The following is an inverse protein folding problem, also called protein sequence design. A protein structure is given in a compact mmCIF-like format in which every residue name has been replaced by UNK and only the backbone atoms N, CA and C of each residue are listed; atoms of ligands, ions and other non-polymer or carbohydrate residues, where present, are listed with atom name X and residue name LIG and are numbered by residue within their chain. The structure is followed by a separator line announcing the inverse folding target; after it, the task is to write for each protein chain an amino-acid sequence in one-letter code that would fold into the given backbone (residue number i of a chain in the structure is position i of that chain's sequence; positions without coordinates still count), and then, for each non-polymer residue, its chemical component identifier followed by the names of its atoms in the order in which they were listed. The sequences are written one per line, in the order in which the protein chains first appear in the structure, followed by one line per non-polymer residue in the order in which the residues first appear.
data_IF_013402397042
#
_entry.id   IF_013402397042
#
_cell.length_a   1.000
_cell.length_b   1.000
_cell.length_c   1.000
_cell.angle_alpha   90.00
_cell.angle_beta   90.00
_cell.angle_gamma   90.00
#
_symmetry.space_group_name_H-M   'P 1'
#
loop_
_entity.id
_entity.type
_entity.pdbx_description
1 polymer ?
#
# COMPACT_ATOMS: atom_id res chain seq x y z
N UNK A 1 -29.13 -45.81 27.47
CA UNK A 1 -28.82 -44.39 26.79
C UNK A 1 -28.20 -44.06 27.91
N UNK A 2 -26.90 -43.79 27.80
CA UNK A 2 -26.28 -42.91 28.57
C UNK A 2 -25.61 -41.33 28.13
N UNK A 3 -26.37 -40.35 28.49
CA UNK A 3 -26.07 -38.93 27.76
C UNK A 3 -24.62 -38.88 27.57
N UNK A 4 -24.12 -38.45 27.24
CA UNK A 4 -22.75 -38.00 26.83
C UNK A 4 -22.89 -36.26 27.35
N UNK A 5 -22.13 -35.52 28.26
CA UNK A 5 -22.33 -34.33 28.38
C UNK A 5 -21.53 -33.21 27.49
N UNK A 6 -21.99 -32.29 26.65
CA UNK A 6 -21.61 -31.14 26.07
C UNK A 6 -20.03 -31.16 26.21
N UNK A 7 -19.46 -31.24 25.87
CA UNK A 7 -17.81 -30.87 26.02
C UNK A 7 -17.79 -29.21 26.04
N UNK A 8 -17.19 -28.47 27.28
CA UNK A 8 -17.32 -27.19 27.51
C UNK A 8 -15.98 -26.77 26.14
N UNK A 9 -16.34 -25.86 25.71
CA UNK A 9 -15.16 -25.23 24.62
C UNK A 9 -14.79 -24.41 25.45
N UNK A 10 -13.56 -24.46 25.41
CA UNK A 10 -12.43 -24.02 26.19
C UNK A 10 -12.35 -22.55 25.54
N UNK A 11 -12.87 -21.77 25.67
CA UNK A 11 -12.48 -20.27 25.25
C UNK A 11 -10.68 -20.43 25.35
N UNK A 12 -9.84 -20.79 24.42
CA UNK A 12 -8.60 -20.74 24.36
C UNK A 12 -8.17 -19.33 24.07
N UNK A 13 -7.32 -18.53 25.02
CA UNK A 13 -7.22 -17.15 25.31
C UNK A 13 -6.41 -17.02 23.57
N UNK A 14 -6.58 -16.10 22.86
CA UNK A 14 -6.41 -15.91 21.47
C UNK A 14 -4.97 -15.97 21.61
N UNK A 15 -3.92 -16.57 20.69
CA UNK A 15 -2.22 -16.07 20.88
C UNK A 15 -2.36 -15.02 20.86
N UNK A 16 -1.31 -14.05 21.50
CA UNK A 16 -1.31 -12.67 21.39
C UNK A 16 -0.27 -11.98 19.92
N UNK A 17 -1.05 -10.91 19.65
CA UNK A 17 -0.37 -10.84 17.99
C UNK A 17 0.86 -9.96 18.22
N UNK A 18 1.57 -9.36 17.25
CA UNK A 18 2.92 -8.98 16.92
C UNK A 18 2.83 -7.54 18.05
N UNK A 19 2.30 -6.78 17.75
CA UNK A 19 2.44 -5.09 18.37
C UNK A 19 0.73 -5.20 19.85
N UNK A 20 0.91 -6.27 19.85
CA UNK A 20 -0.21 -6.22 21.12
C UNK A 20 0.53 -5.37 22.01
N UNK A 21 -0.51 -4.49 22.64
CA UNK A 21 0.08 -3.42 23.82
C UNK A 21 0.29 -2.06 23.07
N UNK A 22 0.38 -2.01 21.64
CA UNK A 22 1.19 -1.02 21.41
C UNK A 22 0.13 -0.19 20.91
N UNK A 23 0.01 0.80 21.63
CA UNK A 23 -1.24 2.07 20.62
C UNK A 23 -0.39 3.36 19.91
N UNK A 24 -1.51 3.18 18.99
CA UNK A 24 -0.96 4.16 17.84
C UNK A 24 -2.30 5.59 17.58
N UNK A 25 -1.44 6.48 17.77
CA UNK A 25 -2.16 7.75 17.48
C UNK A 25 -2.63 7.57 15.77
N UNK A 26 -3.23 7.57 14.78
CA UNK A 26 -3.59 7.87 13.32
C UNK A 26 -3.84 9.22 13.15
N UNK A 27 -3.58 10.20 13.22
CA UNK A 27 -3.99 12.05 12.57
C UNK A 27 -3.20 11.89 11.03
N UNK A 28 -3.08 10.79 10.26
CA UNK A 28 -2.56 10.89 9.10
C UNK A 28 -3.80 10.57 8.27
N UNK A 29 -4.15 11.23 6.79
CA UNK A 29 -5.54 11.12 5.77
C UNK A 29 -4.79 10.82 4.13
N UNK A 30 -5.75 10.29 3.63
CA UNK A 30 -5.52 9.93 2.11
C UNK A 30 -5.34 8.38 2.17
N UNK A 31 -3.85 8.19 2.01
CA UNK A 31 -3.54 7.25 1.59
C UNK A 31 -1.77 6.39 2.52
N UNK A 32 -1.05 7.24 2.10
CA UNK A 32 0.07 6.33 3.06
C UNK A 32 0.16 6.30 4.35
N UNK A 33 -0.09 7.14 5.14
CA UNK A 33 -0.37 7.39 6.58
C UNK A 33 -1.32 6.00 6.81
N UNK A 34 -2.57 5.98 6.75
CA UNK A 34 -3.89 4.92 6.46
C UNK A 34 -3.28 3.50 6.59
N UNK A 35 -2.64 3.70 5.59
CA UNK A 35 -2.04 2.31 4.94
C UNK A 35 -1.30 1.85 5.75
N UNK A 36 -0.42 2.56 6.51
CA UNK A 36 0.96 2.13 7.63
C UNK A 36 -0.19 1.46 8.77
N UNK A 37 -0.69 2.75 8.65
CA UNK A 37 -1.41 2.72 10.74
C UNK A 37 -2.64 1.29 10.33
N UNK A 38 -2.86 0.67 9.35
CA UNK A 38 -3.87 0.07 9.04
C UNK A 38 -2.94 -1.80 9.08
N UNK A 39 -1.70 -1.44 8.38
CA UNK A 39 -0.87 -2.76 8.50
C UNK A 39 -0.69 -3.10 10.16
N UNK A 40 -0.11 -1.74 10.70
CA UNK A 40 -0.11 -2.00 12.04
C UNK A 40 -1.15 -2.65 13.08
N UNK A 41 -2.47 -1.91 12.73
CA UNK A 41 -3.14 -2.93 13.28
C UNK A 41 -3.56 -4.28 13.29
N UNK A 42 -3.56 -4.75 11.82
CA UNK A 42 -3.37 -5.93 11.34
C UNK A 42 -2.36 -6.58 11.98
N UNK A 43 -1.43 -5.98 12.74
CA UNK A 43 0.03 -6.89 13.41
C UNK A 43 -0.63 -6.78 14.56
N UNK A 44 -1.77 -6.22 15.29
CA UNK A 44 -2.47 -6.28 16.87
C UNK A 44 -2.00 -4.47 17.46
N UNK A 45 -1.48 -3.79 16.83
CA UNK A 45 -2.08 -2.82 17.47
C UNK A 45 -3.03 -2.01 17.67
N UNK A 46 -3.51 -1.00 18.97
CA UNK A 46 -4.67 -0.49 19.28
C UNK A 46 -4.67 0.82 18.38
N UNK A 47 -5.12 0.76 17.00
CA UNK A 47 -5.31 2.06 16.54
C UNK A 47 -6.31 3.36 16.56
N UNK A 48 -6.41 4.38 17.00
CA UNK A 48 -7.27 5.48 17.29
C UNK A 48 -7.05 6.49 16.29
N UNK A 49 -7.91 6.08 14.93
CA UNK A 49 -7.89 7.16 14.33
C UNK A 49 -8.51 8.32 14.15
N UNK A 50 -8.24 9.49 14.42
CA UNK A 50 -8.49 10.97 14.85
C UNK A 50 -8.71 11.21 13.77
N UNK A 51 -10.03 12.08 13.11
CA UNK A 51 -11.10 12.32 12.40
C UNK A 51 -11.37 13.62 12.53
N UNK A 52 -11.48 14.69 11.42
CA UNK A 52 -12.47 15.99 11.86
C UNK A 52 -14.10 16.06 11.71
N UNK A 53 -14.95 16.08 13.08
CA UNK A 53 -16.22 16.60 12.88
C UNK A 53 -16.44 16.68 11.90
N UNK A 54 -17.56 16.46 11.26
CA UNK A 54 -18.53 17.03 10.78
C UNK A 54 -19.67 18.28 11.43
N UNK A 55 -19.49 18.95 10.06
CA UNK A 55 -20.35 20.53 10.19
C UNK A 55 -21.24 20.46 9.29
N UNK A 56 -22.29 21.28 9.51
CA UNK A 56 -23.30 22.08 8.67
C UNK A 56 -22.77 22.37 7.25
N UNK A 57 -22.65 21.82 5.99
CA UNK A 57 -22.10 22.14 4.79
C UNK A 57 -21.12 21.89 4.59
N UNK A 58 -19.99 20.82 5.57
CA UNK A 58 -18.84 20.49 5.46
C UNK A 58 -19.08 18.87 5.90
N UNK A 59 -18.23 17.91 5.12
CA UNK A 59 -18.31 16.60 5.40
C UNK A 59 -16.98 16.76 6.35
N UNK A 60 -16.94 15.69 7.42
CA UNK A 60 -16.17 15.05 8.43
C UNK A 60 -15.10 14.26 7.74
N UNK A 61 -14.31 13.84 8.63
CA UNK A 61 -13.40 12.47 8.39
C UNK A 61 -12.13 13.04 7.62
N UNK A 62 -11.50 11.96 7.44
CA UNK A 62 -10.39 11.42 5.92
C UNK A 62 -11.24 11.67 4.54
N UNK A 63 -10.33 12.89 4.07
CA UNK A 63 -10.76 13.08 2.55
C UNK A 63 -11.35 11.68 1.88
N UNK A 64 -10.61 10.82 1.70
CA UNK A 64 -10.70 9.72 1.12
C UNK A 64 -12.10 8.98 1.67
N UNK A 65 -13.47 9.22 2.10
CA UNK A 65 -14.16 8.93 2.66
C UNK A 65 -15.16 9.93 1.48
N UNK A 66 -14.98 10.89 1.18
CA UNK A 66 -15.59 11.08 -0.29
C UNK A 66 -15.35 10.99 -1.16
N UNK A 67 -14.51 10.45 -1.66
CA UNK A 67 -13.53 9.69 -3.11
C UNK A 67 -13.99 8.77 -3.38
N UNK A 68 -15.13 8.72 -4.12
CA UNK A 68 -16.61 8.15 -4.59
C UNK A 68 -17.24 8.70 -5.85
N UNK A 69 -17.60 7.84 -6.78
CA UNK A 69 -17.88 6.35 -6.72
C UNK A 69 -16.50 5.62 -6.92
N UNK A 70 -17.03 4.15 -6.04
CA UNK A 70 -17.89 3.58 -5.69
C UNK A 70 -18.23 3.79 -4.01
N UNK A 71 -19.11 4.22 -3.46
CA UNK A 71 -20.03 4.21 -2.33
C UNK A 71 -19.91 2.62 -1.72
N UNK A 72 -19.83 2.59 -0.39
CA UNK A 72 -20.56 1.83 0.19
C UNK A 72 -21.98 1.83 -0.09
N UNK A 73 -22.45 0.33 -0.33
CA UNK A 73 -23.89 0.34 0.04
C UNK A 73 -24.46 -0.17 1.34
N UNK A 74 -25.29 0.48 2.32
CA UNK A 74 -26.33 -0.34 3.25
C UNK A 74 -26.34 -1.18 2.93
N UNK A 75 -27.33 -2.25 3.92
CA UNK A 75 -28.62 -3.43 3.63
C UNK A 75 -29.37 -3.53 2.58
N UNK A 76 -30.02 -2.01 2.85
CA UNK A 76 -30.99 -1.39 1.73
C UNK A 76 -30.47 -1.30 0.48
N UNK A 77 -29.31 -1.64 0.16
CA UNK A 77 -28.76 -0.95 -0.94
C UNK A 77 -28.76 0.60 -1.55
N UNK A 78 -28.69 1.19 -0.27
CA UNK A 78 -28.55 2.97 -0.47
C UNK A 78 -27.13 3.25 -0.05
N UNK A 79 -26.64 4.02 -1.21
CA UNK A 79 -25.44 4.65 -1.01
C UNK A 79 -24.73 5.35 0.29
N UNK A 80 -23.91 4.61 1.33
CA UNK A 80 -23.32 5.61 2.65
C UNK A 80 -22.36 6.95 2.08
N UNK A 81 -22.15 7.79 2.74
CA UNK A 81 -20.64 8.82 2.87
C UNK A 81 -19.64 7.98 2.90
N UNK A 82 -19.37 6.34 2.53
CA UNK A 82 -17.63 5.97 2.70
C UNK A 82 -17.80 5.22 1.33
N UNK A 83 -16.57 6.10 0.63
CA UNK A 83 -16.24 5.24 -0.60
C UNK A 83 -15.21 3.82 -0.06
N UNK A 84 -15.66 3.18 -0.98
CA UNK A 84 -14.37 2.21 -0.97
C UNK A 84 -12.85 2.42 -1.45
N UNK A 85 -12.53 3.72 -1.11
CA UNK A 85 -11.47 4.01 -1.16
C UNK A 85 -10.84 4.39 0.45
N UNK A 86 -11.68 4.63 1.20
CA UNK A 86 -11.69 4.92 2.67
C UNK A 86 -11.00 3.31 3.13
N UNK A 87 -12.36 2.83 2.38
CA UNK A 87 -12.73 1.39 3.42
C UNK A 87 -10.69 0.78 3.01
N UNK A 88 -10.60 0.54 1.94
CA UNK A 88 -9.50 -0.57 1.70
C UNK A 88 -7.94 -0.07 2.65
N UNK A 89 -7.98 1.06 3.27
CA UNK A 89 -6.76 1.61 4.52
C UNK A 89 -7.23 1.72 5.76
N UNK A 90 -8.40 1.19 6.46
CA UNK A 90 -9.17 1.68 7.89
C UNK A 90 -9.17 0.83 8.43
N UNK A 91 -9.29 -0.60 8.28
CA UNK A 91 -9.83 -1.53 8.79
C UNK A 91 -8.83 -2.06 10.26
N UNK A 92 -9.44 -2.36 11.39
CA UNK A 92 -9.10 -2.78 12.55
C UNK A 92 -8.83 -1.19 13.71
N UNK A 93 -9.09 -0.12 12.45
CA UNK A 93 -9.22 0.79 13.59
C UNK A 93 -10.31 1.27 14.32
N UNK A 94 -10.08 2.48 15.25
CA UNK A 94 -11.46 3.15 15.68
C UNK A 94 -11.15 5.02 15.46
N UNK A 95 -12.47 4.92 15.08
CA UNK A 95 -12.70 6.52 14.87
C UNK A 95 -13.08 7.39 16.15
N UNK A 96 -11.99 8.07 16.33
CA UNK A 96 -12.43 9.60 17.15
C UNK A 96 -12.38 10.76 16.22
N UNK A 97 -13.47 11.60 16.60
CA UNK A 97 -13.54 12.90 16.07
C UNK A 97 -12.98 13.98 17.06
N UNK A 98 -12.02 14.46 16.44
CA UNK A 98 -11.44 15.69 16.73
C UNK A 98 -10.85 16.92 15.77
N UNK A 99 -11.69 18.07 16.13
CA UNK A 99 -11.10 19.29 15.55
C UNK A 99 -10.09 19.82 16.02
N UNK A 100 -8.55 19.21 15.35
CA UNK A 100 -7.24 20.66 15.86
C UNK A 100 -7.46 21.88 15.64
N UNK A 101 -8.53 22.53 15.28
CA UNK A 101 -8.29 24.25 15.05
C UNK A 101 -9.13 24.64 16.24
N UNK A 102 -9.86 23.77 16.81
CA UNK A 102 -10.56 24.26 18.26
C UNK A 102 -9.08 23.39 19.43
N UNK A 103 -9.55 25.06 19.87
CA UNK A 103 -8.61 25.22 20.98
C UNK A 103 -8.40 24.07 22.03
N UNK A 104 -9.72 23.28 22.55
CA UNK A 104 -9.24 21.85 23.48
C UNK A 104 -9.45 20.79 22.64
N UNK A 105 -9.40 20.80 21.00
CA UNK A 105 -8.84 19.92 20.26
C UNK A 105 -7.46 19.41 20.29
N UNK A 106 -6.79 20.31 19.75
CA UNK A 106 -5.41 19.96 19.92
C UNK A 106 -4.61 19.73 21.48
N UNK A 107 -5.19 20.51 22.59
CA UNK A 107 -5.24 20.02 24.22
C UNK A 107 -5.35 18.53 24.53
N UNK A 108 -6.95 18.00 24.04
CA UNK A 108 -7.31 16.50 23.91
C UNK A 108 -6.35 15.36 22.90
N UNK A 109 -5.69 15.89 21.79
CA UNK A 109 -4.82 15.13 21.06
C UNK A 109 -3.68 14.79 21.71
N UNK A 110 -2.94 15.93 22.63
CA UNK A 110 -1.97 16.24 23.38
C UNK A 110 -1.91 15.26 24.57
N UNK A 111 -3.11 15.37 25.31
CA UNK A 111 -3.52 14.39 26.34
C UNK A 111 -4.00 12.76 26.02
N UNK A 112 -4.15 12.36 24.88
CA UNK A 112 -4.13 11.31 24.30
C UNK A 112 -2.77 10.71 24.03
N UNK A 113 -2.21 11.40 23.57
CA UNK A 113 -0.49 10.91 23.11
C UNK A 113 -0.12 10.74 24.09
N UNK A 114 0.19 11.14 25.22
CA UNK A 114 0.73 10.71 26.70
C UNK A 114 0.50 9.34 27.04
N UNK A 115 -0.08 8.39 26.28
CA UNK A 115 -0.59 6.88 26.35
C UNK A 115 -0.48 5.90 25.19
N UNK A 116 0.29 6.91 24.28
CA UNK A 116 0.40 5.90 22.57
C UNK A 116 1.96 6.03 22.75
N UNK A 117 2.08 4.43 21.81
CA UNK A 117 3.33 4.27 21.61
C UNK A 117 3.94 5.13 20.54
N UNK A 118 2.74 5.37 19.37
CA UNK A 118 3.43 6.01 17.79
C UNK A 118 2.40 7.11 17.71
N UNK A 119 2.79 8.02 17.08
CA UNK A 119 2.11 9.24 16.28
C UNK A 119 1.96 9.07 14.76
N UNK A 120 1.07 8.84 14.27
CA UNK A 120 1.51 9.16 12.63
C UNK A 120 0.80 10.80 12.64
N UNK A 121 1.32 11.28 11.31
CA UNK A 121 0.98 12.43 10.70
C UNK A 121 1.66 12.64 9.63
N UNK A 122 0.22 13.32 8.73
CA UNK A 122 0.92 13.45 7.55
C UNK A 122 0.27 15.20 6.77
N UNK A 123 0.18 16.35 7.62
CA UNK A 123 0.02 17.60 8.02
C UNK A 123 1.07 18.20 6.94
N UNK A 124 1.10 19.44 6.59
CA UNK A 124 1.90 19.98 6.01
C UNK A 124 3.16 20.41 6.73
N UNK A 125 4.09 20.64 6.36
CA UNK A 125 5.11 20.95 7.42
C UNK A 125 4.95 22.55 8.18
N UNK A 126 4.80 22.35 9.68
CA UNK A 126 4.75 23.72 10.78
C UNK A 126 3.59 23.57 10.68
N UNK A 127 2.44 22.88 10.42
CA UNK A 127 1.22 22.83 11.09
C UNK A 127 0.79 21.94 12.28
N UNK A 128 1.55 21.00 12.88
CA UNK A 128 1.23 20.32 13.78
C UNK A 128 2.33 21.43 14.90
N UNK A 129 3.03 21.68 14.25
CA UNK A 129 3.41 23.28 15.51
C UNK A 129 2.88 24.09 15.78
N UNK A 130 1.69 24.49 14.95
CA UNK A 130 0.87 25.72 15.13
C UNK A 130 0.41 25.15 16.75
N UNK A 131 -0.19 23.41 16.46
CA UNK A 131 -0.93 23.02 17.51
C UNK A 131 0.00 22.55 19.02
N UNK A 132 1.44 23.28 18.74
CA UNK A 132 2.02 22.40 19.91
C UNK A 132 1.90 20.60 20.11
N UNK A 133 1.87 20.16 18.61
CA UNK A 133 2.15 18.53 18.49
C UNK A 133 2.82 18.25 17.17
N UNK A 134 3.96 18.91 17.33
CA UNK A 134 4.95 18.79 16.32
C UNK A 134 6.12 17.71 17.32
N UNK A 135 7.22 16.65 16.16
CA UNK A 135 7.90 16.06 17.00
C UNK A 135 8.46 16.73 18.07
N UNK A 136 9.38 17.80 18.42
CA UNK A 136 10.19 18.04 18.83
C UNK A 136 9.27 18.62 20.32
N UNK A 137 8.02 19.26 20.08
CA UNK A 137 7.47 19.63 21.34
C UNK A 137 6.80 18.40 22.14
N UNK A 138 6.18 16.74 21.62
CA UNK A 138 6.07 15.70 21.67
C UNK A 138 7.16 14.62 22.70
N UNK A 139 8.05 14.87 21.87
CA UNK A 139 9.16 13.71 22.56
C UNK A 139 9.75 14.81 23.64
N UNK A 140 9.81 15.98 23.69
CA UNK A 140 10.14 16.62 25.08
C UNK A 140 9.75 16.20 26.27
N UNK A 141 8.25 15.78 26.01
CA UNK A 141 7.13 15.41 27.02
C UNK A 141 7.13 14.06 27.35
N UNK A 142 7.07 13.08 25.99
CA UNK A 142 7.43 12.07 25.62
C UNK A 142 8.01 10.96 25.41
N UNK A 143 9.19 10.83 25.89
CA UNK A 143 10.95 10.59 25.37
C UNK A 143 10.60 9.12 24.97
N UNK A 144 10.13 8.67 25.21
CA UNK A 144 9.46 7.20 24.44
C UNK A 144 8.75 6.87 23.11
N UNK A 145 8.06 8.20 22.97
CA UNK A 145 7.17 8.32 21.57
C UNK A 145 7.97 7.97 20.57
N UNK A 146 7.28 7.30 19.42
CA UNK A 146 7.99 7.51 17.76
C UNK A 146 6.82 8.22 17.47
N UNK A 147 7.16 9.17 17.56
CA UNK A 147 6.79 10.33 15.59
C UNK A 147 7.10 10.16 14.61
N UNK A 148 6.06 9.87 13.99
CA UNK A 148 6.35 9.40 12.25
C UNK A 148 5.14 10.47 11.66
N UNK A 149 6.19 11.30 10.88
CA UNK A 149 5.66 12.35 9.79
C UNK A 149 5.59 12.08 8.52
N UNK A 150 4.90 11.92 7.99
CA UNK A 150 4.57 11.59 6.26
C UNK A 150 4.83 12.78 5.17
N UNK A 151 5.57 13.39 4.38
CA UNK A 151 5.06 14.37 3.81
C UNK A 151 5.61 14.51 2.57
N UNK A 152 5.02 15.39 1.49
CA UNK A 152 5.78 15.18 -0.17
C UNK A 152 6.89 15.40 -0.15
N UNK A 153 7.96 16.23 0.38
CA UNK A 153 9.37 16.41 0.22
C UNK A 153 10.12 16.19 1.54
N UNK A 154 9.57 16.06 2.54
CA UNK A 154 10.71 16.13 3.93
C UNK A 154 10.37 17.31 4.68
N UNK A 155 11.04 17.17 6.16
CA UNK A 155 10.90 18.79 7.02
C UNK A 155 11.93 19.65 6.45
N UNK A 156 12.80 19.00 5.57
CA UNK A 156 13.94 19.89 5.18
C UNK A 156 14.20 20.07 3.72
N UNK A 157 15.02 20.97 3.36
CA UNK A 157 15.19 21.11 1.77
C UNK A 157 14.25 22.01 1.08
N UNK A 158 14.85 22.37 -0.27
CA UNK A 158 14.02 23.68 -0.71
C UNK A 158 12.22 23.38 -1.06
N UNK A 159 12.06 21.84 -1.16
CA UNK A 159 10.89 21.65 -1.53
C UNK A 159 9.83 21.57 -0.17
N UNK A 160 10.26 21.18 1.00
CA UNK A 160 9.57 20.99 2.19
C UNK A 160 8.12 22.07 2.45
N UNK A 161 7.50 22.79 1.94
CA UNK A 161 6.69 23.66 2.00
C UNK A 161 5.86 23.28 0.90
N UNK A 162 6.25 22.39 -0.47
CA UNK A 162 5.24 22.22 -1.18
C UNK A 162 4.24 21.03 -0.58
N UNK A 163 3.27 21.26 -1.14
CA UNK A 163 2.20 19.87 -0.99
C UNK A 163 3.16 18.72 -2.13
N UNK A 164 2.84 17.34 -1.43
CA UNK A 164 2.96 16.52 -2.77
C UNK A 164 2.30 15.56 -2.56
N UNK A 165 1.38 14.85 -3.65
CA UNK A 165 0.77 13.99 -3.82
C UNK A 165 1.31 12.83 -5.00
N UNK A 166 0.40 11.34 -4.60
CA UNK A 166 1.15 10.41 -5.28
C UNK A 166 1.56 10.78 -6.63
N UNK A 167 0.66 11.16 -7.86
CA UNK A 167 0.88 11.90 -8.68
C UNK A 167 1.73 12.71 -9.38
N UNK A 168 2.07 13.63 -8.56
CA UNK A 168 3.05 14.48 -9.06
C UNK A 168 4.48 13.94 -8.72
N UNK A 169 4.38 13.12 -7.41
CA UNK A 169 5.59 12.41 -6.77
C UNK A 169 6.28 11.62 -8.00
N UNK A 170 5.30 10.68 -8.69
CA UNK A 170 5.79 9.72 -9.36
C UNK A 170 6.64 10.36 -11.23
N UNK A 171 5.69 11.66 -11.05
CA UNK A 171 6.31 12.46 -12.07
C UNK A 171 8.17 13.39 -11.68
N UNK A 172 7.77 13.91 -10.83
CA UNK A 172 9.14 14.59 -10.22
C UNK A 172 10.07 13.58 -9.94
N UNK A 173 9.43 11.98 -8.97
CA UNK A 173 10.96 11.33 -8.60
C UNK A 173 11.15 10.37 -9.40
N UNK A 174 10.46 10.27 -10.91
CA UNK A 174 11.38 9.56 -11.95
C UNK A 174 10.91 8.81 -12.39
N UNK A 175 9.72 7.83 -11.88
CA UNK A 175 9.06 6.96 -12.04
C UNK A 175 8.58 7.01 -13.81
N UNK A 176 7.69 7.98 -13.50
CA UNK A 176 7.01 8.39 -15.11
C UNK A 176 7.80 8.43 -16.34
N UNK A 177 8.94 8.41 -16.03
CA UNK A 177 10.04 8.70 -17.01
C UNK A 177 10.65 7.45 -17.42
N UNK A 178 10.61 5.96 -17.22
CA UNK A 178 10.41 4.95 -17.30
C UNK A 178 9.47 4.03 -17.58
N UNK A 179 8.23 4.75 -17.23
CA UNK A 179 6.84 4.10 -17.10
C UNK A 179 6.17 4.33 -18.37
N UNK A 180 5.37 3.49 -19.16
CA UNK A 180 4.44 3.95 -20.55
C UNK A 180 5.46 3.19 -21.66
N UNK A 181 4.49 3.34 -22.89
CA UNK A 181 5.05 2.64 -24.32
C UNK A 181 6.69 3.49 -24.43
N UNK A 182 7.09 2.45 -25.58
CA UNK A 182 8.41 2.81 -25.48
C UNK A 182 8.37 3.95 -26.93
N UNK A 183 9.43 4.80 -26.95
CA UNK A 183 9.56 5.80 -28.05
C UNK A 183 9.60 4.90 -29.68
N UNK A 184 9.77 3.93 -29.73
CA UNK A 184 10.15 2.93 -30.55
C UNK A 184 8.88 2.38 -31.06
N UNK A 185 7.93 2.24 -29.97
CA UNK A 185 6.40 1.47 -30.90
C UNK A 185 5.54 2.62 -30.92
N UNK A 186 5.52 4.31 -30.03
CA UNK A 186 4.76 5.37 -29.96
C UNK A 186 5.49 6.59 -29.64
N UNK A 187 5.17 7.87 -30.67
CA UNK A 187 6.00 8.77 -30.55
C UNK A 187 4.98 9.18 -29.08
N UNK A 188 6.10 10.06 -28.59
CA UNK A 188 5.49 10.76 -27.16
C UNK A 188 4.27 11.90 -27.69
N UNK A 189 4.34 12.36 -28.82
CA UNK A 189 2.89 13.12 -28.68
C UNK A 189 1.35 12.78 -29.52
N UNK A 190 1.53 11.01 -29.86
CA UNK A 190 0.84 10.37 -30.46
C UNK A 190 -0.07 10.02 -29.00
N UNK A 191 -1.52 10.01 -29.82
CA UNK A 191 -2.59 9.62 -28.43
C UNK A 191 -2.08 8.02 -27.41
N UNK A 192 -2.11 8.24 -26.34
CA UNK A 192 -1.48 7.10 -25.44
C UNK A 192 0.05 6.81 -25.77
N UNK A 193 0.89 8.04 -26.10
CA UNK A 193 2.41 8.10 -26.15
C UNK A 193 2.69 8.75 -24.84
N UNK A 194 4.02 9.05 -24.61
CA UNK A 194 4.65 9.68 -23.65
C UNK A 194 4.90 8.81 -21.97
N UNK A 195 4.90 9.74 -21.56
CA UNK A 195 5.42 8.77 -19.94
C UNK A 195 3.94 8.67 -19.11
N UNK A 196 3.61 7.68 -18.24
CA UNK A 196 2.65 7.09 -17.98
C UNK A 196 3.05 7.06 -16.31
N UNK A 197 1.73 7.10 -16.08
CA UNK A 197 1.95 6.80 -14.33
C UNK A 197 1.45 5.52 -13.74
N UNK A 198 1.58 4.94 -13.12
CA UNK A 198 1.23 3.70 -12.66
C UNK A 198 -0.22 3.55 -12.29
N UNK A 199 -0.66 3.07 -12.27
CA UNK A 199 -1.83 3.06 -12.19
C UNK A 199 -2.97 3.20 -10.61
N UNK A 200 -2.17 2.22 -9.57
CA UNK A 200 -2.19 2.63 -8.59
C UNK A 200 -1.40 3.69 -7.42
N UNK A 201 -1.62 4.33 -6.45
CA UNK A 201 -0.70 5.27 -5.90
C UNK A 201 0.42 4.55 -5.39
N UNK A 202 1.68 4.16 -6.22
CA UNK A 202 2.25 3.71 -5.94
C UNK A 202 3.25 4.37 -4.59
N UNK A 203 3.92 5.70 -4.98
CA UNK A 203 4.56 6.51 -4.03
C UNK A 203 3.72 6.33 -2.96
N UNK A 204 2.81 6.51 -2.29
CA UNK A 204 1.79 6.46 -1.58
C UNK A 204 2.08 5.07 -0.21
N UNK A 205 1.75 4.18 -1.52
CA UNK A 205 1.78 2.74 -0.86
C UNK A 205 3.27 2.38 -0.35
N UNK A 206 4.12 2.58 -1.19
CA UNK A 206 5.58 2.11 -0.92
C UNK A 206 6.17 3.19 0.43
N UNK A 207 5.35 4.59 0.57
CA UNK A 207 5.65 5.21 1.91
C UNK A 207 5.23 4.72 2.85
N UNK A 208 4.28 4.28 2.82
CA UNK A 208 3.43 3.62 4.04
C UNK A 208 3.99 2.29 4.45
N UNK A 209 4.46 1.06 3.82
CA UNK A 209 5.31 0.53 3.82
C UNK A 209 7.01 0.59 4.50
N UNK A 210 7.47 1.72 4.17
CA UNK A 210 8.69 2.41 4.67
C UNK A 210 8.04 2.53 6.03
N UNK A 211 7.12 3.52 6.12
CA UNK A 211 6.89 3.77 7.68
C UNK A 211 6.76 2.66 8.58
N UNK A 212 5.79 1.63 8.33
CA UNK A 212 5.90 0.36 8.87
C UNK A 212 7.07 -0.19 9.52
N UNK A 213 7.80 -0.45 8.23
CA UNK A 213 9.25 -0.78 8.53
C UNK A 213 10.47 0.39 9.55
N UNK A 214 10.13 1.85 9.13
CA UNK A 214 10.77 2.95 10.48
C UNK A 214 10.12 2.82 11.84
N UNK A 215 8.69 2.95 11.86
CA UNK A 215 8.33 2.31 13.54
C UNK A 215 8.12 1.35 13.89
N UNK A 216 8.62 0.04 13.38
CA UNK A 216 9.19 -1.33 13.97
C UNK A 216 10.71 -0.95 14.65
N UNK A 217 11.18 -0.46 13.73
CA UNK A 217 12.31 -0.16 13.47
C UNK A 217 13.12 0.79 15.06
N UNK A 218 11.89 2.25 15.10
CA UNK A 218 12.01 2.38 16.09
C UNK A 218 11.71 2.09 17.63
N UNK A 219 10.17 1.04 17.66
CA UNK A 219 9.91 0.54 18.56
C UNK A 219 11.13 -0.46 19.56
N UNK A 220 11.76 -1.35 18.45
CA UNK A 220 12.82 -2.30 18.81
C UNK A 220 13.92 -1.25 19.19
N UNK A 221 14.04 0.35 18.85
CA UNK A 221 14.79 0.08 19.72
C UNK A 221 14.83 1.36 20.80
N UNK A 222 13.43 1.40 20.98
CA UNK A 222 12.89 2.35 22.23
C UNK A 222 12.95 0.70 23.46
N UNK A 223 12.49 -0.18 22.58
CA UNK A 223 12.12 -1.31 23.71
C UNK A 223 13.81 -1.78 24.65
N UNK A 224 14.78 -1.47 23.81
CA UNK A 224 16.01 -1.64 24.10
C UNK A 224 16.48 -0.61 25.10
N UNK A 225 16.01 1.09 24.72
CA UNK A 225 17.21 2.51 25.23
C UNK A 225 15.77 3.00 26.23
N UNK A 226 14.76 2.64 26.14
CA UNK A 226 14.01 3.49 26.93
C UNK A 226 13.38 4.38 25.89
N UNK A 227 14.35 4.65 24.45
CA UNK A 227 13.72 6.04 23.96
C UNK A 227 13.07 5.86 22.70
N UNK A 228 12.42 6.61 22.24
CA UNK A 228 11.22 6.87 20.83
C UNK A 228 12.25 7.62 20.10
N UNK A 229 11.58 7.96 18.92
CA UNK A 229 12.54 8.92 18.29
C UNK A 229 11.52 9.67 16.83
N UNK A 230 12.03 10.74 16.59
CA UNK A 230 11.09 11.61 14.94
C UNK A 230 11.44 10.37 13.74
N UNK A 231 10.77 10.27 12.97
CA UNK A 231 10.61 9.56 12.17
C UNK A 231 10.50 10.89 10.67
N UNK A 232 11.16 11.25 9.87
CA UNK A 232 11.41 11.98 8.74
C UNK A 232 10.84 11.03 7.13
N UNK A 233 9.54 11.15 6.84
CA UNK A 233 9.31 10.11 5.59
C UNK A 233 8.74 10.79 4.52
N UNK A 234 9.51 11.01 3.29
CA UNK A 234 9.30 11.99 2.33
C UNK A 234 8.76 10.89 1.15
N UNK A 235 7.79 11.04 0.34
CA UNK A 235 7.36 10.78 -0.46
C UNK A 235 8.12 10.62 -1.50
N UNK A 236 9.03 11.75 -2.11
CA UNK A 236 10.13 12.07 -3.21
C UNK A 236 10.93 10.82 -2.80
N UNK A 237 11.29 11.02 -1.68
CA UNK A 237 12.89 10.07 -1.17
C UNK A 237 12.39 8.20 -1.50
N UNK A 238 11.13 8.26 -1.02
CA UNK A 238 10.38 7.04 -0.99
C UNK A 238 10.47 6.29 -2.80
N UNK A 239 9.54 6.96 -3.65
CA UNK A 239 10.12 7.99 -5.10
C UNK A 239 11.09 7.03 -5.18
N UNK A 240 12.39 7.85 -5.37
CA UNK A 240 13.50 7.70 -5.38
C UNK A 240 14.41 6.03 -5.21
N UNK A 241 13.97 6.10 -3.83
CA UNK A 241 14.65 4.74 -3.66
C UNK A 241 13.94 3.40 -4.60
N UNK A 242 12.81 3.37 -4.64
CA UNK A 242 12.07 2.69 -5.88
C UNK A 242 12.69 2.40 -6.89
N UNK A 243 13.37 3.45 -7.54
CA UNK A 243 13.75 3.82 -8.69
C UNK A 243 14.92 1.87 -8.97
N UNK A 244 15.45 1.65 -8.00
CA UNK A 244 16.17 0.46 -7.61
C UNK A 244 17.39 0.58 -8.47
N UNK A 245 16.94 -0.92 -9.48
CA UNK A 245 18.39 -1.04 -10.40
C UNK A 245 18.67 0.06 -11.73
N UNK A 246 17.51 0.78 -11.87
CA UNK A 246 17.62 1.86 -13.08
C UNK A 246 17.83 3.00 -12.55
N UNK A 247 17.67 3.62 -11.27
CA UNK A 247 18.76 4.35 -10.32
C UNK A 247 20.35 3.56 -10.42
N UNK A 248 20.01 2.79 -10.12
CA UNK A 248 21.94 2.46 -9.97
C UNK A 248 22.47 2.62 -11.32
N UNK A 249 21.54 1.90 -12.65
CA UNK A 249 22.38 2.05 -14.09
C UNK A 249 22.73 3.62 -14.15
N UNK A 250 21.79 4.86 -13.93
CA UNK A 250 21.85 5.70 -14.19
C UNK A 250 23.24 6.40 -13.49
N UNK A 251 23.28 6.47 -12.22
CA UNK A 251 24.27 6.58 -11.06
C UNK A 251 25.37 5.88 -11.51
N UNK A 252 25.80 4.25 -12.21
CA UNK A 252 26.92 3.93 -12.57
C UNK A 252 27.45 4.50 -13.93
N UNK A 253 26.19 4.97 -14.98
CA UNK A 253 26.85 5.59 -16.31
C UNK A 253 26.45 6.74 -16.26
N UNK A 254 26.03 7.92 -16.17
CA UNK A 254 25.04 8.70 -16.79
C UNK A 254 24.50 8.82 -17.78
N UNK A 255 23.89 7.44 -18.40
CA UNK A 255 23.01 7.53 -19.08
C UNK A 255 21.67 7.18 -18.64
N UNK A 256 20.70 8.37 -18.77
CA UNK A 256 19.71 8.07 -18.37
C UNK A 256 18.65 6.73 -18.37
N UNK A 257 17.86 5.79 -18.04
CA UNK A 257 17.32 4.71 -18.85
C UNK A 257 15.69 5.60 -19.23
N UNK A 258 15.46 4.80 -20.82
CA UNK A 258 14.36 5.33 -21.35
C UNK A 258 12.96 4.00 -21.04
N UNK A 259 12.24 4.67 -21.57
CA UNK A 259 10.86 3.88 -21.55
C UNK A 259 11.12 2.88 -22.11
N UNK A 260 10.83 1.70 -22.04
CA UNK A 260 10.89 0.12 -22.70
C UNK A 260 9.56 -0.83 -22.61
N UNK A 261 8.25 0.17 -22.73
CA UNK A 261 6.95 -0.34 -23.14
C UNK A 261 6.97 -1.23 -22.21
N UNK A 262 6.29 -2.52 -22.42
CA UNK A 262 6.13 -3.71 -21.60
C UNK A 262 7.37 -4.85 -21.13
N UNK A 263 8.81 -4.43 -22.31
CA UNK A 263 10.10 -5.09 -21.79
C UNK A 263 11.22 -4.52 -21.13
N UNK A 264 11.57 -5.69 -20.23
CA UNK A 264 13.18 -5.65 -19.44
C UNK A 264 14.25 -4.94 -20.24
N UNK A 265 14.51 -4.08 -19.34
CA UNK A 265 15.62 -3.59 -20.06
C UNK A 265 17.13 -4.07 -20.33
N UNK A 266 16.96 -5.20 -19.30
CA UNK A 266 18.49 -5.92 -19.27
C UNK A 266 18.38 -7.28 -19.54
N UNK A 267 16.99 -7.91 -19.17
CA UNK A 267 16.76 -9.41 -19.66
C UNK A 267 15.83 -9.75 -21.18
N UNK A 268 16.37 -10.31 -22.30
CA UNK A 268 15.40 -10.58 -22.84
C UNK A 268 15.43 -12.54 -23.20
N UNK A 269 14.21 -12.69 -23.79
CA UNK A 269 12.89 -12.03 -24.23
C UNK A 269 12.22 -12.14 -22.12
N UNK A 270 12.19 -10.83 -22.28
CA UNK A 270 11.09 -10.76 -20.98
C UNK A 270 10.28 -9.37 -20.88
N UNK A 271 8.65 -9.81 -21.89
CA UNK A 271 8.27 -8.61 -21.99
C UNK A 271 6.48 -9.48 -22.10
N UNK A 272 5.67 -8.81 -22.61
CA UNK A 272 4.30 -9.27 -23.49
C UNK A 272 4.92 -9.25 -24.62
N UNK A 273 4.04 -10.81 -24.89
CA UNK A 273 3.93 -10.93 -26.60
C UNK A 273 2.48 -11.32 -26.82
N UNK A 274 2.17 -11.20 -27.86
CA UNK A 274 0.85 -11.24 -28.52
C UNK A 274 0.71 -12.84 -29.02
N UNK A 275 -0.13 -13.37 -29.02
CA UNK A 275 -0.32 -14.85 -28.90
C UNK A 275 -1.75 -14.92 -29.63
N UNK A 276 -2.25 -15.99 -30.28
CA UNK A 276 -2.81 -16.09 -31.66
C UNK A 276 -4.66 -15.47 -30.75
N UNK A 277 -4.79 -15.58 -29.52
CA UNK A 277 -6.05 -15.04 -29.33
C UNK A 277 -6.02 -14.45 -27.87
N UNK A 278 -4.65 -13.26 -27.88
CA UNK A 278 -4.26 -12.10 -26.91
C UNK A 278 -3.37 -11.94 -26.78
N UNK A 279 -2.97 -11.91 -25.59
CA UNK A 279 -1.49 -11.49 -25.21
C UNK A 279 -0.86 -12.75 -23.80
N UNK A 280 0.11 -12.37 -23.82
CA UNK A 280 1.00 -13.65 -22.54
C UNK A 280 2.21 -12.93 -22.27
N UNK A 281 2.18 -13.20 -20.92
CA UNK A 281 3.69 -12.61 -20.21
C UNK A 281 4.70 -14.03 -20.49
N UNK A 282 5.93 -13.46 -21.07
CA UNK A 282 7.45 -14.47 -21.10
C UNK A 282 8.25 -13.50 -20.45
N UNK A 283 8.56 -14.40 -19.57
CA UNK A 283 9.62 -14.24 -18.12
C UNK A 283 10.87 -14.91 -18.42
N UNK A 284 11.78 -15.04 -19.41
CA UNK A 284 12.92 -15.97 -19.70
C UNK A 284 14.23 -14.82 -18.33
N UNK A 285 14.64 -15.43 -17.54
CA UNK A 285 15.03 -14.86 -16.79
C UNK A 285 16.49 -14.97 -16.73
N UNK A 286 17.14 -16.13 -17.62
CA UNK A 286 18.77 -16.79 -17.62
C UNK A 286 18.74 -17.73 -19.06
N UNK A 287 20.05 -18.22 -19.09
CA UNK A 287 20.24 -18.62 -20.41
C UNK A 287 19.85 -20.25 -20.40
N UNK A 288 19.44 -20.74 -19.53
CA UNK A 288 19.04 -22.46 -19.43
C UNK A 288 17.93 -22.29 -19.50
N UNK A 289 16.83 -21.09 -19.09
CA UNK A 289 15.48 -21.06 -19.58
C UNK A 289 15.32 -20.76 -20.79
N UNK A 290 16.17 -19.77 -21.59
CA UNK A 290 16.17 -19.75 -23.18
C UNK A 290 16.55 -21.02 -24.01
N UNK A 291 17.08 -21.61 -23.59
CA UNK A 291 16.90 -22.95 -23.82
C UNK A 291 15.77 -23.58 -24.39
N UNK A 292 15.78 -24.19 -23.03
CA UNK A 292 13.85 -24.71 -22.62
C UNK A 292 12.79 -23.78 -23.50
N UNK A 293 12.83 -22.43 -23.24
CA UNK A 293 11.91 -22.28 -23.95
C UNK A 293 11.93 -22.43 -25.70
N UNK A 294 13.00 -22.12 -26.46
CA UNK A 294 13.66 -22.38 -27.67
C UNK A 294 13.13 -23.93 -28.09
N UNK A 295 13.02 -24.66 -27.23
CA UNK A 295 12.95 -26.09 -27.25
C UNK A 295 11.11 -26.48 -27.90
N UNK A 296 10.67 -25.81 -26.37
CA UNK A 296 9.07 -25.71 -26.40
C UNK A 296 8.56 -25.08 -27.65
N UNK A 297 9.34 -24.10 -28.09
CA UNK A 297 8.68 -22.86 -29.36
C UNK A 297 9.39 -23.42 -30.50
N UNK A 298 9.71 -24.59 -30.71
CA UNK A 298 10.00 -25.22 -32.15
C UNK A 298 10.93 -24.06 -32.60
N UNK A 299 11.99 -23.40 -31.86
CA UNK A 299 12.88 -22.39 -32.41
C UNK A 299 14.50 -22.63 -31.95
N UNK A 300 14.94 -24.17 -31.77
CA UNK A 300 16.22 -24.78 -31.50
C UNK A 300 17.04 -23.90 -32.16
N UNK A 301 17.03 -23.66 -33.20
CA UNK A 301 18.32 -22.89 -33.93
C UNK A 301 18.48 -21.52 -33.27
N UNK A 302 17.63 -20.67 -32.49
CA UNK A 302 17.77 -19.62 -31.79
C UNK A 302 18.69 -19.79 -30.74
N UNK A 303 18.86 -21.10 -29.52
CA UNK A 303 19.28 -21.24 -28.90
C UNK A 303 21.08 -21.41 -29.15
N UNK A 304 21.51 -22.42 -30.41
CA UNK A 304 22.49 -22.32 -31.08
C UNK A 304 23.03 -20.68 -31.49
N UNK A 305 22.36 -20.16 -32.12
CA UNK A 305 23.14 -18.86 -32.76
C UNK A 305 23.67 -18.39 -31.61
N UNK A 306 24.98 -17.67 -31.71
CA UNK A 306 25.86 -17.06 -30.90
C UNK A 306 25.74 -15.21 -30.55
N UNK A 307 24.75 -14.90 -31.24
CA UNK A 307 24.16 -13.97 -31.13
C UNK A 307 23.12 -13.83 -29.81
N UNK A 308 22.35 -15.25 -29.68
CA UNK A 308 21.54 -14.98 -28.73
C UNK A 308 21.75 -16.27 -27.38
N UNK A 309 22.81 -16.97 -27.70
CA UNK A 309 23.19 -18.34 -26.06
C UNK A 309 23.63 -17.41 -25.14
N UNK A 310 23.97 -16.00 -24.87
CA UNK A 310 23.91 -15.36 -23.39
C UNK A 310 22.92 -14.21 -23.71
N UNK A 311 22.66 -13.77 -22.50
CA UNK A 311 21.50 -12.41 -22.27
C UNK A 311 22.08 -11.16 -22.58
N UNK A 312 23.01 -10.83 -22.29
CA UNK A 312 23.69 -9.77 -22.99
C UNK A 312 23.96 -9.75 -24.45
N UNK A 313 24.00 -11.23 -25.22
CA UNK A 313 23.48 -11.13 -26.60
C UNK A 313 22.46 -10.82 -26.99
N UNK A 314 21.79 -10.95 -26.17
CA UNK A 314 19.94 -11.09 -26.47
C UNK A 314 19.56 -9.81 -26.31
N UNK A 315 20.14 -9.09 -25.28
CA UNK A 315 19.88 -7.42 -24.93
C UNK A 315 20.55 -6.90 -26.39
N UNK A 316 21.93 -7.28 -26.59
CA UNK A 316 22.16 -6.67 -27.76
C UNK A 316 21.61 -6.32 -29.12
N UNK A 317 21.12 -7.78 -29.43
CA UNK A 317 20.33 -8.27 -31.08
C UNK A 317 18.76 -8.06 -30.41
N UNK A 318 18.40 -7.57 -29.09
CA UNK A 318 16.74 -7.40 -29.25
C UNK A 318 15.51 -6.91 -30.18
N UNK A 319 15.91 -6.17 -31.20
CA UNK A 319 15.45 -5.93 -32.30
C UNK A 319 15.34 -6.68 -33.68
N UNK A 320 15.89 -8.09 -33.40
CA UNK A 320 16.59 -9.14 -34.54
C UNK A 320 15.68 -9.90 -33.29
N UNK A 321 15.75 -10.29 -32.14
CA UNK A 321 15.49 -12.04 -31.80
C UNK A 321 13.75 -11.36 -31.38
N UNK A 322 13.74 -10.30 -31.02
CA UNK A 322 11.98 -10.36 -30.54
C UNK A 322 10.78 -10.31 -31.33
N UNK A 323 11.05 -9.66 -32.70
CA UNK A 323 10.46 -10.50 -33.59
C UNK A 323 10.06 -11.68 -34.36
N UNK A 324 11.35 -12.23 -34.33
CA UNK A 324 10.99 -13.49 -34.31
C UNK A 324 10.54 -14.53 -33.49
N UNK A 325 10.60 -14.26 -32.17
CA UNK A 325 10.11 -14.88 -31.44
C UNK A 325 8.49 -14.72 -31.06
N UNK A 326 8.30 -13.31 -31.04
CA UNK A 326 6.54 -12.71 -31.50
C UNK A 326 6.00 -13.92 -32.84
N UNK A 327 6.76 -13.52 -33.65
CA UNK A 327 6.13 -14.62 -34.99
C UNK A 327 6.05 -16.01 -34.73
N UNK A 328 6.60 -16.82 -33.69
CA UNK A 328 6.67 -18.16 -33.66
C UNK A 328 5.22 -17.71 -32.20
N UNK A 329 5.25 -16.98 -31.37
CA UNK A 329 4.37 -17.09 -30.09
C UNK A 329 3.35 -16.76 -30.53
N UNK A 330 2.44 -16.24 -31.84
CA UNK A 330 1.07 -15.64 -32.55
C UNK A 330 0.88 -17.14 -33.08
N UNK A 331 1.78 -18.88 -33.14
CA UNK A 331 0.88 -19.71 -33.69
C UNK A 331 -0.02 -20.32 -33.06
N UNK A 332 -0.17 -20.49 -31.45
CA UNK A 332 -0.59 -20.85 -31.03
C UNK A 332 -1.73 -20.48 -29.89
N UNK A 333 -2.84 -20.33 -29.17
CA UNK A 333 -3.42 -19.94 -28.09
C UNK A 333 -2.78 -19.90 -26.94
N UNK A 334 -2.83 -18.59 -26.33
CA UNK A 334 -2.26 -18.76 -24.79
C UNK A 334 -2.47 -20.12 -23.92
N UNK A 335 -3.99 -20.47 -23.66
CA UNK A 335 -3.97 -21.62 -23.03
C UNK A 335 -2.36 -23.34 -23.30
N UNK A 336 -2.77 -22.78 -24.48
CA UNK A 336 -1.64 -24.09 -24.92
C UNK A 336 -0.04 -23.39 -24.69
N UNK A 337 -0.08 -22.43 -25.01
CA UNK A 337 1.39 -21.84 -24.57
C UNK A 337 2.23 -21.86 -22.74
N UNK A 338 0.95 -21.10 -22.25
CA UNK A 338 1.19 -21.58 -21.05
C UNK A 338 1.25 -22.77 -20.10
N UNK A 339 0.75 -23.71 -21.11
CA UNK A 339 0.69 -24.86 -20.37
C UNK A 339 2.11 -25.71 -20.92
N UNK A 340 2.69 -25.51 -22.02
CA UNK A 340 3.55 -26.07 -22.26
C UNK A 340 4.71 -25.39 -21.74
N UNK A 341 4.94 -24.49 -21.69
CA UNK A 341 6.21 -23.56 -20.71
C UNK A 341 6.12 -23.76 -19.20
N UNK A 342 4.57 -23.61 -18.69
CA UNK A 342 4.98 -23.93 -16.91
C UNK A 342 5.65 -25.91 -16.83
N UNK A 343 5.22 -26.69 -18.03
CA UNK A 343 5.69 -27.78 -17.72
C UNK A 343 7.20 -27.93 -18.51
N UNK A 344 7.68 -27.33 -19.08
CA UNK A 344 9.15 -26.51 -19.33
C UNK A 344 9.83 -26.06 -17.99
N UNK A 345 9.09 -25.73 -17.29
CA UNK A 345 9.77 -24.16 -16.00
C UNK A 345 10.24 -23.38 -16.69
N UNK A 346 9.72 -22.71 -17.52
CA UNK A 346 10.03 -21.66 -17.84
C UNK A 346 9.00 -20.24 -17.87
N UNK A 347 9.27 -19.23 -17.10
CA UNK A 347 8.41 -18.50 -16.39
C UNK A 347 7.16 -17.78 -17.19
N UNK A 348 5.87 -17.79 -17.22
CA UNK A 348 5.32 -17.43 -17.90
C UNK A 348 3.68 -16.88 -17.45
N UNK A 349 2.68 -16.29 -17.85
CA UNK A 349 1.53 -15.65 -16.93
C UNK A 349 0.97 -15.13 -17.61
N UNK A 350 -0.54 -15.05 -17.72
CA UNK A 350 -1.65 -14.61 -18.32
C UNK A 350 -1.53 -12.77 -17.77
N UNK A 351 -2.18 -11.82 -18.42
CA UNK A 351 -2.27 -10.98 -17.86
C UNK A 351 -3.93 -10.78 -17.45
N UNK A 352 -4.11 -10.85 -16.07
CA UNK A 352 -5.79 -10.76 -15.59
C UNK A 352 -6.05 -9.67 -15.23
N UNK A 353 -7.54 -9.50 -15.42
CA UNK A 353 -7.99 -8.30 -14.55
C UNK A 353 -8.46 -8.53 -13.58
N UNK A 354 -9.35 -7.51 -12.43
CA UNK A 354 -9.26 -8.07 -10.94
C UNK A 354 -10.13 -9.09 -10.89
N UNK A 355 -11.46 -9.37 -11.90
CA UNK A 355 -12.29 -10.32 -11.61
C UNK A 355 -11.36 -11.45 -12.10
N UNK A 356 -10.61 -11.70 -12.79
CA UNK A 356 -9.67 -12.96 -12.69
C UNK A 356 -8.75 -13.30 -12.00
N UNK A 357 -8.37 -12.01 -11.32
CA UNK A 357 -7.09 -11.94 -9.87
C UNK A 357 -8.19 -12.99 -8.80
N UNK A 358 -9.06 -12.44 -7.74
CA UNK A 358 -9.92 -12.75 -7.38
C UNK A 358 -10.63 -13.86 -7.39
N UNK A 359 -10.54 -14.16 -8.93
CA UNK A 359 -11.19 -15.76 -8.96
C UNK A 359 -9.84 -16.97 -9.18
N UNK A 360 -9.08 -16.47 -9.12
CA UNK A 360 -7.19 -17.05 -9.18
C UNK A 360 -7.52 -18.06 -8.50
N UNK A 361 -7.21 -18.86 -8.38
CA UNK A 361 -7.04 -20.19 -6.98
C UNK A 361 -5.82 -19.93 -6.56
N UNK A 362 -4.57 -20.05 -6.80
CA UNK A 362 -3.77 -19.38 -5.43
C UNK A 362 -4.44 -18.63 -5.09
N UNK A 363 -4.98 -17.07 -5.37
CA UNK A 363 -5.24 -16.42 -4.72
C UNK A 363 -6.46 -16.41 -3.63
N UNK A 364 -7.20 -17.37 -4.05
CA UNK A 364 -8.23 -18.04 -3.02
C UNK A 364 -7.39 -18.73 -1.83
N UNK A 365 -6.66 -19.79 -2.32
CA UNK A 365 -6.07 -20.29 -1.48
C UNK A 365 -5.38 -20.04 -0.33
N UNK A 366 -4.55 -18.86 -0.51
CA UNK A 366 -3.72 -17.23 0.16
C UNK A 366 -4.92 -16.76 0.35
N UNK A 367 -6.01 -17.03 0.93
CA UNK A 367 -6.97 -15.66 1.26
C UNK A 367 -7.05 -14.51 1.39
N UNK A 368 -6.69 -14.23 -0.08
CA UNK A 368 -6.53 -12.37 0.00
C UNK A 368 -7.85 -11.38 -0.21
N UNK A 369 -8.86 -12.00 0.34
CA UNK A 369 -9.81 -11.35 0.70
C UNK A 369 -10.38 -11.80 1.99
N UNK A 370 -10.87 -10.95 2.94
CA UNK A 370 -11.44 -10.81 3.97
C UNK A 370 -12.72 -10.52 3.75
N UNK A 371 -13.91 -11.09 4.78
CA UNK A 371 -15.31 -10.42 4.91
C UNK A 371 -15.13 -9.95 6.23
N UNK A 372 -15.61 -9.08 6.78
CA UNK A 372 -15.99 -8.76 7.82
C UNK A 372 -17.51 -7.83 8.37
N UNK A 373 -17.74 -7.74 9.45
CA UNK A 373 -19.22 -7.41 9.63
C UNK A 373 -19.08 -6.07 9.67
N UNK A 374 -19.96 -5.34 9.62
CA UNK A 374 -20.29 -3.79 9.41
C UNK A 374 -21.53 -2.80 9.78
N UNK A 375 -21.16 -2.16 9.86
CA UNK A 375 -22.75 -1.82 10.99
C UNK A 375 -23.92 -1.48 10.59
N UNK A 376 -23.47 -0.67 8.82
CA UNK A 376 -24.33 -0.14 7.76
C UNK A 376 -24.64 -1.41 6.34
N UNK A 377 -23.27 -2.01 6.25
CA UNK A 377 -23.42 -2.88 5.25
C UNK A 377 -23.55 -4.28 5.38
N UNK A 378 -24.16 -5.03 6.54
CA UNK A 378 -24.31 -6.06 6.95
C UNK A 378 -22.86 -6.63 7.31
N UNK A 379 -22.10 -6.61 6.19
CA UNK A 379 -20.43 -7.57 5.31
C UNK A 379 -20.12 -6.55 4.50
N UNK A 380 -18.51 -6.25 4.81
CA UNK A 380 -17.76 -5.28 3.53
C UNK A 380 -16.73 -6.48 2.90
N UNK A 381 -16.24 -6.83 2.07
CA UNK A 381 -15.73 -7.49 1.32
C UNK A 381 -13.98 -6.58 1.20
N UNK A 382 -13.06 -7.31 1.76
CA UNK A 382 -11.42 -6.01 1.80
C UNK A 382 -10.69 -6.79 0.92
N UNK A 383 -9.75 -6.32 0.64
CA UNK A 383 -8.18 -7.24 0.30
C UNK A 383 -7.39 -7.84 1.54
N UNK A 384 -7.28 -8.67 1.92
CA UNK A 384 -6.62 -9.04 2.69
C UNK A 384 -5.22 -8.62 2.79
N UNK A 385 -4.50 -8.67 4.22
CA UNK A 385 -3.41 -8.35 4.40
C UNK A 385 -2.31 -9.74 3.54
N UNK A 386 -1.18 -9.62 2.83
CA UNK A 386 -0.48 -10.52 2.67
C UNK A 386 0.54 -11.05 3.44
N UNK A 387 0.66 -10.61 4.78
CA UNK A 387 1.62 -10.75 5.42
C UNK A 387 1.21 -12.26 6.60
N UNK A 388 1.92 -13.18 5.99
CA UNK A 388 1.63 -14.86 6.89
C UNK A 388 2.51 -15.19 8.20
N UNK A 389 2.81 -14.54 9.35
CA UNK A 389 3.40 -15.12 10.36
C UNK A 389 2.61 -16.32 11.02
N UNK A 390 3.31 -17.38 11.00
CA UNK A 390 3.32 -18.55 11.47
C UNK A 390 3.17 -18.38 13.25
N UNK A 391 3.77 -17.76 14.15
CA UNK A 391 3.56 -17.81 15.90
C UNK A 391 2.41 -16.33 15.65
N UNK A 392 2.41 -15.67 15.32
CA UNK A 392 0.83 -14.30 15.43
C UNK A 392 0.48 -13.58 14.25
N UNK A 393 0.07 -14.48 13.75
CA UNK A 393 -1.22 -14.57 12.49
C UNK A 393 -1.82 -12.79 12.49
N UNK A 394 -1.39 -12.61 10.95
CA UNK A 394 -3.13 -11.29 10.93
C UNK A 394 -4.09 -11.37 11.85
N UNK A 395 -4.64 -10.60 11.86
CA UNK A 395 -6.18 -10.48 12.67
C UNK A 395 -6.94 -9.22 12.16
N UNK A 396 -8.41 -9.70 11.59
CA UNK A 396 -9.46 -8.94 11.25
C UNK A 396 -10.32 -8.98 12.20
N UNK A 397 -10.07 -7.80 13.14
CA UNK A 397 -11.12 -7.83 14.33
C UNK A 397 -12.29 -6.56 13.88
N UNK A 398 -12.18 -5.75 13.50
CA UNK A 398 -12.87 -4.74 12.57
C UNK A 398 -13.12 -4.03 11.56
N UNK A 399 -14.36 -3.64 11.27
CA UNK A 399 -14.80 -3.38 9.79
C UNK A 399 -13.79 -1.73 9.92
N UNK A 400 -13.63 -1.46 8.71
CA UNK A 400 -13.13 0.12 8.44
C UNK A 400 -14.01 1.04 9.59
N UNK A 401 -13.90 1.71 10.37
CA UNK A 401 -15.11 2.05 10.96
C UNK A 401 -16.12 3.29 10.53
N UNK A 402 -16.81 3.83 10.97
CA UNK A 402 -18.16 5.29 10.91
C UNK A 402 -17.03 6.25 11.49
N UNK A 403 -17.80 7.55 10.65
CA UNK A 403 -17.11 8.46 11.47
C UNK A 403 -17.55 8.93 12.82
N UNK A 404 -16.11 8.75 13.44
CA UNK A 404 -16.60 9.13 15.44
C UNK A 404 -16.97 8.06 16.40
N UNK A 405 -17.27 6.29 15.18
CA UNK A 405 -17.83 5.38 15.72
C UNK A 405 -17.66 5.55 17.30
N UNK A 406 -16.38 5.37 17.51
CA UNK A 406 -15.54 5.17 18.70
C UNK A 406 -15.69 6.37 19.92
N UNK A 407 -15.98 7.15 19.27
CA UNK A 407 -15.23 8.18 20.37
C UNK A 407 -15.61 8.81 21.74
N UNK A 408 -16.69 8.21 21.73
CA UNK A 408 -16.95 8.18 23.31
C UNK A 408 -16.37 7.13 23.77
N UNK A 409 -16.61 5.77 23.61
CA UNK A 409 -15.81 4.97 24.14
C UNK A 409 -14.02 4.86 24.64
N UNK A 410 -13.48 5.46 23.61
CA UNK A 410 -11.75 5.98 23.32
C UNK A 410 -11.87 7.38 24.58
N UNK A 411 -12.74 7.70 24.35
CA UNK A 411 -12.41 9.23 25.28
C UNK A 411 -12.30 8.86 26.58
N UNK A 412 -13.53 7.89 27.09
CA UNK A 412 -13.81 7.29 28.26
C UNK A 412 -12.65 6.20 28.77
N UNK A 413 -11.88 6.04 27.98
CA UNK A 413 -10.46 4.65 28.49
C UNK A 413 -9.46 6.17 28.88
N UNK A 414 -9.20 7.14 28.48
CA UNK A 414 -8.60 8.23 28.30
C UNK A 414 -9.21 8.96 29.79
N UNK A 415 -10.09 8.57 30.67
CA UNK A 415 -10.86 9.22 31.96
C UNK A 415 -11.97 10.23 31.87
N UNK A 416 -12.30 10.74 30.60
CA UNK A 416 -13.05 11.84 30.26
C UNK A 416 -14.53 11.14 30.64
N UNK A 417 -15.16 11.72 31.52
CA UNK A 417 -16.54 11.46 32.01
C UNK A 417 -17.98 11.85 30.69
N UNK A 418 -19.11 10.90 30.94
CA UNK A 418 -19.95 11.47 30.20
C UNK A 418 -20.38 13.17 30.09
N UNK A 419 -19.90 14.03 31.14
CA UNK A 419 -20.25 15.24 31.21
C UNK A 419 -19.33 16.12 30.37
N UNK A 420 -17.91 15.52 31.11
CA UNK A 420 -17.26 16.18 29.96
C UNK A 420 -17.24 15.54 28.78
N UNK A 421 -17.26 14.38 28.26
CA UNK A 421 -17.80 14.29 26.66
C UNK A 421 -18.63 15.28 26.19
N UNK A 422 -20.25 14.86 26.67
CA UNK A 422 -20.49 15.96 26.52
C UNK A 422 -20.47 17.60 26.09
N UNK A 423 -19.79 18.17 26.72
CA UNK A 423 -19.41 19.55 26.79
C UNK A 423 -18.64 19.69 25.85
N UNK A 424 -17.74 18.84 25.21
CA UNK A 424 -16.62 18.85 23.97
C UNK A 424 -17.30 18.54 22.64
N UNK A 425 -18.26 17.77 23.11
CA UNK A 425 -19.24 17.83 21.57
C UNK A 425 -19.79 18.81 21.52
N UNK A 426 -20.99 19.67 22.63
CA UNK A 426 -21.45 21.17 22.67
C UNK A 426 -20.59 22.51 22.14
N UNK A 427 -19.30 21.88 22.69
CA UNK A 427 -18.11 22.86 22.02
C UNK A 427 -18.19 22.90 20.23
N UNK A 428 -17.92 21.49 19.72
CA UNK A 428 -17.68 21.46 18.32
C UNK A 428 -16.20 21.36 18.51
N UNK A 429 -15.54 21.05 19.48
CA UNK A 429 -14.15 20.01 19.64
C UNK A 429 -13.87 18.54 19.01
N UNK A 430 -15.29 17.82 19.28
CA UNK A 430 -15.68 16.47 18.99
C UNK A 430 -16.72 16.70 17.81
#
# INVERSE_FOLDING_TARGET
MSEVPPAAMNAQAAAPMALDGVRVLDLSRVLAGPWCTQILADLGADVIKVERPARPGQPGGDDTRGWGPPFLKDVDGVETSDAAYYLGTNRNKRSLTIDLSHPKGSELVLAISEHCDVLVENFKVGDMARYGLDAASLLARHPRLVYCSITGFGQTGPYRERAGYDYAIQGIGGLMSVTGPSRAEIADDAPGGGPQKVGVAVADLFTGMYAVTAILAALRHRDRTGQGQAIDLALLDTQVAMLANLGASYLATGVAPQRAGNAHQNIVPYQVFEVADGHMILAVGNDAQFTRFCAVAGCGEFAEDERFTRNAGRVRHRAILVPLLAARLKTKPRAEWLQRLEGAKVPCGPINDLADVFADAQVRERAMTVEMPHPLAGTVRLVASPLKLAATPVQYRRAPPLLGQDSDDVLAEFGFDAAAIATLRESGAI
#
